data_IF_609835788204
#
_entry.id   IF_609835788204
#
_cell.length_a   1.000
_cell.length_b   1.000
_cell.length_c   1.000
_cell.angle_alpha   90.00
_cell.angle_beta   90.00
_cell.angle_gamma   90.00
#
_symmetry.space_group_name_H-M   'P 1'
#
loop_
_entity.id
_entity.type
_entity.pdbx_description
1 polymer ?
#
# COMPACT_ATOMS: atom_id res chain seq x y z
N UNK A 1 63.65 -34.04 -14.22
CA UNK A 1 64.44 -33.25 -13.68
C UNK A 1 63.71 -32.15 -13.43
N UNK A 2 63.80 -32.49 -11.99
CA UNK A 2 63.39 -30.35 -11.28
C UNK A 2 62.21 -29.84 -11.34
N UNK A 3 60.99 -30.05 -11.17
CA UNK A 3 60.70 -28.99 -9.46
C UNK A 3 61.16 -27.80 -9.32
N UNK A 4 60.46 -26.99 -9.01
CA UNK A 4 60.00 -25.80 -8.39
C UNK A 4 58.85 -25.12 -8.43
N UNK A 5 58.03 -25.94 -6.82
CA UNK A 5 56.56 -25.01 -6.36
C UNK A 5 57.52 -23.76 -6.05
N UNK A 6 56.50 -22.98 -6.22
CA UNK A 6 56.40 -21.26 -5.35
C UNK A 6 55.20 -21.50 -4.64
N UNK A 7 54.80 -21.59 -3.31
CA UNK A 7 53.83 -21.34 -2.48
C UNK A 7 54.00 -19.41 -2.11
N UNK A 8 52.78 -19.15 -2.81
CA UNK A 8 53.34 -18.06 -2.26
C UNK A 8 51.62 -17.54 -1.73
N UNK A 9 51.86 -17.18 -0.33
CA UNK A 9 51.06 -17.21 0.59
C UNK A 9 49.92 -15.84 0.15
N UNK A 10 48.82 -15.58 -0.35
CA UNK A 10 48.58 -13.96 -0.19
C UNK A 10 47.12 -13.96 1.07
N UNK A 11 47.51 -13.40 1.96
CA UNK A 11 46.87 -12.83 3.44
C UNK A 11 45.00 -12.62 2.93
N UNK A 12 44.37 -13.43 3.94
CA UNK A 12 42.88 -12.65 3.63
C UNK A 12 42.90 -11.21 3.12
N UNK A 13 42.12 -10.95 2.22
CA UNK A 13 41.49 -9.83 1.63
C UNK A 13 40.24 -10.09 1.58
N UNK A 14 39.35 -9.72 2.77
CA UNK A 14 37.84 -9.82 2.50
C UNK A 14 37.68 -9.14 1.67
N UNK A 15 36.94 -10.18 0.90
CA UNK A 15 36.60 -9.65 -0.45
C UNK A 15 34.75 -8.71 -0.13
N UNK A 16 35.49 -7.44 0.03
CA UNK A 16 33.61 -6.44 -0.10
C UNK A 16 32.69 -7.47 -0.93
N UNK A 17 31.75 -7.90 -1.09
CA UNK A 17 31.03 -8.55 -2.54
C UNK A 17 30.27 -7.17 -2.51
N UNK A 18 30.90 -5.88 -3.59
CA UNK A 18 29.99 -4.94 -3.92
C UNK A 18 29.16 -5.78 -4.91
N UNK A 19 27.95 -5.83 -4.38
CA UNK A 19 26.75 -6.06 -4.72
C UNK A 19 26.68 -5.52 -6.21
N UNK A 20 26.87 -6.14 -7.72
CA UNK A 20 26.15 -5.49 -9.14
C UNK A 20 25.37 -4.86 -8.87
N UNK A 21 25.06 -3.48 -9.13
CA UNK A 21 23.71 -3.31 -9.85
C UNK A 21 23.16 -4.06 -10.63
N UNK A 22 21.87 -4.74 -10.49
CA UNK A 22 20.85 -4.83 -11.46
C UNK A 22 20.64 -3.94 -12.76
N UNK A 23 21.08 -3.93 -13.95
CA UNK A 23 20.60 -3.11 -14.58
C UNK A 23 18.98 -3.75 -15.12
N UNK A 24 18.26 -2.56 -14.78
CA UNK A 24 16.84 -2.51 -14.98
C UNK A 24 16.59 -2.74 -16.74
N UNK A 25 15.03 -2.99 -16.56
CA UNK A 25 14.64 -2.92 -18.44
C UNK A 25 13.78 -1.70 -18.18
N UNK A 26 14.28 -0.73 -18.99
CA UNK A 26 13.63 0.72 -19.51
C UNK A 26 11.95 0.13 -19.44
N UNK A 27 11.29 0.57 -18.60
CA UNK A 27 9.51 0.67 -18.79
C UNK A 27 9.48 1.76 -19.83
N UNK A 28 8.46 1.21 -20.65
CA UNK A 28 7.47 2.87 -21.32
C UNK A 28 6.46 2.43 -21.26
N UNK A 29 5.75 3.01 -20.59
CA UNK A 29 4.34 3.39 -20.46
C UNK A 29 3.41 4.76 -20.92
N UNK A 30 2.47 4.62 -20.99
CA UNK A 30 1.43 6.17 -21.65
C UNK A 30 1.41 6.79 -20.00
N UNK A 31 0.96 8.13 -20.03
CA UNK A 31 0.92 8.92 -19.83
C UNK A 31 0.29 10.70 -19.96
N UNK A 32 -0.52 10.53 -18.88
CA UNK A 32 -1.31 12.07 -19.26
C UNK A 32 -0.73 12.88 -17.97
N UNK A 33 -0.68 14.03 -19.19
CA UNK A 33 0.43 15.27 -18.00
C UNK A 33 -0.56 16.58 -17.95
N UNK A 34 -1.30 16.72 -16.90
CA UNK A 34 -2.10 18.24 -16.76
C UNK A 34 -0.95 18.94 -16.08
N UNK A 35 -1.01 20.49 -17.20
CA UNK A 35 -0.45 21.41 -16.44
C UNK A 35 -1.06 22.06 -15.50
N UNK A 36 -0.61 23.07 -14.85
CA UNK A 36 -1.58 23.79 -13.75
C UNK A 36 -2.58 25.32 -14.48
N UNK A 37 -3.33 25.18 -13.73
CA UNK A 37 -4.25 26.28 -14.43
C UNK A 37 -3.56 27.79 -15.07
N UNK A 38 -4.24 27.93 -16.19
CA UNK A 38 -3.10 28.77 -17.39
C UNK A 38 -2.05 28.05 -18.14
N UNK A 39 -1.64 26.98 -17.75
CA UNK A 39 -1.00 26.05 -18.57
C UNK A 39 -0.84 25.06 -19.62
N UNK A 40 -2.05 25.55 -20.02
CA UNK A 40 -2.86 24.65 -21.36
C UNK A 40 -3.70 23.66 -21.02
N UNK A 41 -4.10 22.85 -21.83
CA UNK A 41 -4.86 21.73 -21.84
C UNK A 41 -4.04 20.56 -21.69
N UNK A 42 -4.23 19.29 -21.04
CA UNK A 42 -3.93 17.77 -20.93
C UNK A 42 -2.99 17.56 -21.98
N UNK A 43 -1.83 16.96 -21.90
CA UNK A 43 -1.26 16.61 -22.76
C UNK A 43 -0.62 15.27 -22.44
N UNK A 44 -1.01 13.97 -23.17
CA UNK A 44 -0.84 12.72 -23.41
C UNK A 44 0.61 12.14 -24.18
N UNK A 45 1.32 11.36 -23.61
CA UNK A 45 2.64 11.05 -24.30
C UNK A 45 3.27 9.87 -23.51
N UNK A 46 4.07 9.36 -24.07
CA UNK A 46 5.08 8.27 -23.58
C UNK A 46 5.64 8.26 -22.73
N UNK A 47 5.94 7.93 -21.40
CA UNK A 47 7.28 7.81 -20.63
C UNK A 47 8.19 6.96 -20.78
N UNK A 48 9.58 6.88 -20.75
CA UNK A 48 10.00 5.47 -20.76
C UNK A 48 11.06 5.98 -19.51
N UNK A 49 11.08 5.11 -18.28
CA UNK A 49 12.07 5.05 -16.95
C UNK A 49 12.76 3.96 -16.73
N UNK A 50 13.80 4.27 -16.64
CA UNK A 50 14.80 3.28 -16.05
C UNK A 50 14.84 3.58 -14.48
N UNK A 51 14.35 2.63 -13.91
CA UNK A 51 15.00 2.49 -12.52
C UNK A 51 16.49 1.76 -11.70
N UNK A 52 17.15 1.97 -11.26
CA UNK A 52 17.86 1.38 -10.59
C UNK A 52 18.37 1.37 -9.24
N UNK A 53 19.19 -0.13 -8.58
CA UNK A 53 19.23 0.03 -7.57
C UNK A 53 20.06 -1.49 -7.14
N UNK A 54 20.49 -1.86 -5.90
CA UNK A 54 21.16 -3.13 -5.70
C UNK A 54 20.43 -4.26 -6.48
N UNK A 55 20.99 -5.10 -7.17
CA UNK A 55 20.44 -6.46 -7.30
C UNK A 55 19.76 -7.47 -6.11
N UNK A 56 20.43 -7.22 -4.63
CA UNK A 56 20.70 -7.97 -3.62
C UNK A 56 20.74 -7.53 -2.50
N UNK A 57 19.93 -7.58 -1.72
CA UNK A 57 19.95 -6.82 -0.46
C UNK A 57 19.89 -7.62 0.94
N UNK A 58 19.57 -7.14 2.21
CA UNK A 58 19.20 -8.07 3.33
C UNK A 58 18.19 -7.03 3.78
N UNK A 59 17.13 -7.92 4.47
CA UNK A 59 16.03 -7.35 5.42
C UNK A 59 16.94 -5.98 6.88
N UNK A 60 16.90 -5.08 6.40
CA UNK A 60 17.03 -4.53 7.23
C UNK A 60 17.66 -3.13 6.98
N UNK A 61 18.02 -3.77 5.39
CA UNK A 61 18.62 -2.64 4.50
C UNK A 61 18.44 -1.36 4.17
N UNK A 62 18.95 -0.33 3.86
CA UNK A 62 18.47 0.80 3.57
C UNK A 62 19.26 0.67 1.69
N UNK A 63 18.42 0.35 0.33
CA UNK A 63 18.80 0.51 -0.66
C UNK A 63 18.31 2.28 -1.28
N UNK A 64 19.80 2.61 -1.99
CA UNK A 64 19.75 3.52 -2.81
C UNK A 64 18.44 3.26 -4.00
N UNK A 65 17.22 3.28 -4.61
CA UNK A 65 16.90 3.93 -5.75
C UNK A 65 16.84 4.84 -6.55
N UNK A 66 17.03 5.06 -7.46
CA UNK A 66 17.48 6.01 -8.67
C UNK A 66 16.42 6.01 -9.74
N UNK A 67 15.60 6.92 -10.04
CA UNK A 67 15.00 6.73 -11.21
C UNK A 67 15.00 7.93 -12.47
N UNK A 68 15.47 6.98 -13.64
CA UNK A 68 16.31 7.94 -14.41
C UNK A 68 15.05 8.24 -15.82
N UNK A 69 14.32 9.40 -16.15
CA UNK A 69 13.91 9.46 -17.07
C UNK A 69 14.46 9.41 -18.31
N UNK A 70 14.53 8.30 -19.24
CA UNK A 70 15.27 8.30 -20.59
C UNK A 70 14.24 8.82 -21.51
N UNK A 71 13.17 8.59 -21.42
CA UNK A 71 12.45 9.34 -22.40
C UNK A 71 10.96 10.22 -21.88
N UNK A 72 10.90 11.39 -21.74
CA UNK A 72 10.01 12.09 -21.19
C UNK A 72 8.60 12.36 -22.13
N UNK A 73 7.69 12.37 -21.62
CA UNK A 73 6.12 12.11 -22.12
C UNK A 73 5.79 13.06 -23.44
N UNK A 74 6.69 14.08 -23.66
CA UNK A 74 6.06 15.12 -24.29
C UNK A 74 7.44 16.20 -24.57
N UNK A 75 7.36 16.37 -25.27
CA UNK A 75 8.56 18.06 -25.29
C UNK A 75 8.17 19.42 -24.80
N UNK A 76 9.18 20.21 -24.46
CA UNK A 76 8.49 21.52 -23.88
C UNK A 76 7.74 22.57 -24.70
N UNK A 77 6.75 23.07 -24.60
CA UNK A 77 5.75 23.82 -25.06
C UNK A 77 6.42 24.68 -25.78
N UNK A 78 5.68 25.51 -26.84
CA UNK A 78 5.72 26.75 -27.92
C UNK A 78 5.92 27.50 -27.05
N UNK A 79 5.87 28.15 -26.04
CA UNK A 79 5.39 29.14 -25.46
C UNK A 79 6.79 30.05 -24.83
N UNK A 80 7.73 29.27 -24.09
CA UNK A 80 8.67 29.70 -23.43
C UNK A 80 9.45 28.39 -23.20
N UNK A 81 11.00 29.09 -23.49
CA UNK A 81 12.01 28.21 -22.96
C UNK A 81 12.09 28.11 -21.46
N UNK A 82 12.18 27.22 -20.89
CA UNK A 82 12.39 26.85 -19.41
C UNK A 82 13.94 27.14 -19.24
N UNK A 83 13.96 28.18 -18.33
CA UNK A 83 15.72 28.44 -17.92
C UNK A 83 16.32 27.35 -17.08
N UNK A 84 17.28 27.68 -17.02
CA UNK A 84 18.58 26.49 -16.24
C UNK A 84 17.66 26.20 -14.42
N UNK A 85 18.14 25.10 -14.16
CA UNK A 85 17.79 24.94 -12.57
C UNK A 85 16.30 25.34 -12.26
N UNK A 86 15.08 25.02 -13.19
CA UNK A 86 13.95 25.17 -13.11
C UNK A 86 12.83 24.56 -12.39
N UNK A 87 13.24 23.31 -13.59
CA UNK A 87 12.42 22.10 -12.96
C UNK A 87 12.86 21.28 -11.77
N UNK A 88 12.49 20.81 -11.10
CA UNK A 88 12.24 19.60 -9.77
C UNK A 88 11.34 18.35 -10.58
N UNK A 89 12.00 17.36 -10.49
CA UNK A 89 10.91 15.98 -10.98
C UNK A 89 10.70 15.36 -9.55
N UNK A 90 9.42 15.21 -9.60
CA UNK A 90 9.26 13.75 -7.97
C UNK A 90 7.98 13.39 -8.89
N UNK A 91 8.81 11.91 -8.49
CA UNK A 91 8.19 10.40 -8.50
C UNK A 91 7.69 10.00 -7.63
N UNK A 92 6.76 8.85 -8.40
CA UNK A 92 6.45 8.19 -7.25
C UNK A 92 6.27 6.37 -7.73
N UNK A 93 7.20 5.73 -7.13
CA UNK A 93 7.65 4.49 -7.63
C UNK A 93 7.07 3.40 -6.74
N UNK A 94 5.97 2.56 -7.47
CA UNK A 94 5.28 1.21 -7.39
C UNK A 94 6.08 0.45 -6.22
N UNK A 95 6.22 -0.01 -4.71
CA UNK A 95 6.83 -1.33 -4.31
C UNK A 95 5.92 -2.35 -4.48
N UNK A 96 6.57 -3.20 -5.02
CA UNK A 96 5.32 -4.82 -5.13
C UNK A 96 6.10 -5.47 -4.60
N UNK A 97 5.28 -6.77 -4.28
CA UNK A 97 6.48 -8.44 -4.31
C UNK A 97 6.25 -8.36 -2.35
N UNK A 98 7.35 -8.93 -2.16
CA UNK A 98 7.59 -9.08 -0.74
C UNK A 98 7.27 -8.27 0.08
N UNK A 99 7.29 -6.72 -0.53
CA UNK A 99 6.85 -5.67 0.79
C UNK A 99 5.97 -4.65 -0.48
N UNK A 100 5.03 -3.87 -0.12
CA UNK A 100 4.41 -2.91 -0.70
C UNK A 100 3.87 -1.63 -0.72
N UNK A 101 4.22 -0.39 -1.13
CA UNK A 101 4.02 0.64 -0.95
C UNK A 101 4.37 1.66 -2.26
N UNK A 102 4.58 2.77 -1.67
CA UNK A 102 4.49 4.07 -3.32
C UNK A 102 6.41 4.63 -2.63
N UNK A 103 6.77 4.76 -3.46
CA UNK A 103 8.11 5.38 -2.95
C UNK A 103 8.45 6.72 -3.48
N UNK A 104 8.01 7.88 -2.61
CA UNK A 104 8.38 9.13 -3.46
C UNK A 104 9.87 9.17 -3.56
N UNK A 105 9.89 9.45 -4.66
CA UNK A 105 11.31 10.11 -4.76
C UNK A 105 11.98 11.24 -5.85
N UNK A 106 12.70 12.32 -4.79
CA UNK A 106 12.56 13.55 -5.49
C UNK A 106 14.63 13.88 -6.08
N UNK A 107 14.12 14.36 -7.21
CA UNK A 107 15.53 15.05 -8.16
C UNK A 107 15.73 16.61 -7.93
N UNK A 108 17.32 16.81 -7.56
CA UNK A 108 17.70 17.83 -7.81
C UNK A 108 16.47 18.97 -8.76
N UNK A 109 16.67 19.99 -8.21
CA UNK A 109 16.18 21.00 -9.11
C UNK A 109 17.36 21.47 -10.35
N UNK A 110 17.69 20.91 -11.33
CA UNK A 110 18.97 20.88 -12.10
C UNK A 110 18.02 20.69 -13.24
N UNK A 111 18.34 21.33 -14.42
CA UNK A 111 18.10 20.99 -15.65
C UNK A 111 18.86 21.90 -16.76
N UNK A 112 19.41 21.80 -17.85
CA UNK A 112 19.98 22.56 -18.66
C UNK A 112 19.10 23.67 -19.26
N UNK A 113 19.29 24.50 -19.70
CA UNK A 113 18.26 25.52 -20.45
C UNK A 113 17.52 24.46 -21.67
N UNK A 114 16.00 24.63 -21.21
CA UNK A 114 15.06 23.97 -22.67
C UNK A 114 14.83 24.60 -23.43
N UNK A 115 14.59 24.61 -24.24
CA UNK A 115 14.40 25.12 -25.79
C UNK A 115 13.01 24.90 -25.98
N UNK A 116 12.34 26.09 -26.41
CA UNK A 116 10.67 25.64 -26.80
C UNK A 116 10.78 24.55 -27.67
N UNK A 117 9.72 23.27 -27.56
CA UNK A 117 10.02 22.28 -28.61
C UNK A 117 10.40 21.24 -28.16
N UNK A 118 11.91 21.45 -27.86
CA UNK A 118 13.09 19.97 -27.35
C UNK A 118 12.22 18.98 -25.96
N UNK A 119 12.64 18.24 -26.24
CA UNK A 119 12.71 17.25 -25.63
C UNK A 119 12.78 17.85 -23.62
N UNK A 120 11.76 17.45 -22.74
CA UNK A 120 12.05 18.03 -21.65
C UNK A 120 13.05 17.12 -21.05
N UNK A 121 14.29 17.58 -20.17
CA UNK A 121 15.41 16.84 -19.85
C UNK A 121 15.47 17.56 -18.04
N UNK A 122 15.48 16.03 -17.20
CA UNK A 122 15.15 16.19 -16.34
C UNK A 122 15.98 15.28 -15.37
N UNK A 123 16.99 15.87 -14.08
CA UNK A 123 17.59 15.44 -13.33
C UNK A 123 17.01 13.62 -12.65
N UNK A 124 17.85 13.06 -12.84
CA UNK A 124 17.54 11.78 -11.76
C UNK A 124 16.86 12.02 -10.66
N UNK A 125 16.07 11.30 -10.46
CA UNK A 125 15.25 11.45 -8.74
C UNK A 125 15.47 9.98 -8.55
N UNK A 126 15.82 10.00 -6.87
CA UNK A 126 16.23 9.41 -5.42
C UNK A 126 15.65 9.21 -4.69
N UNK A 127 15.83 8.38 -4.10
CA UNK A 127 14.77 7.96 -2.70
C UNK A 127 15.45 6.62 -2.27
N UNK A 128 15.88 6.68 -0.44
CA UNK A 128 16.02 5.47 0.02
C UNK A 128 14.94 4.64 0.43
N UNK A 129 15.15 3.21 -0.19
CA UNK A 129 14.14 2.41 0.36
C UNK A 129 14.37 1.23 1.38
N UNK A 130 13.64 1.63 2.26
CA UNK A 130 13.75 -0.15 3.53
C UNK A 130 13.77 -1.37 2.86
N UNK A 131 13.90 -2.30 2.93
CA UNK A 131 13.64 -3.50 3.11
C UNK A 131 13.04 -4.17 4.12
N UNK A 132 12.02 -4.38 4.35
CA UNK A 132 11.48 -5.09 5.62
C UNK A 132 10.95 -6.71 5.35
N UNK A 133 10.91 -7.40 4.16
CA UNK A 133 11.08 -8.66 4.26
C UNK A 133 11.74 -8.98 3.07
N UNK A 134 11.90 -10.62 3.84
CA UNK A 134 12.54 -11.18 2.84
C UNK A 134 11.94 -11.39 1.67
N UNK A 135 12.45 -12.09 0.14
CA UNK A 135 11.80 -12.10 -0.91
C UNK A 135 12.16 -11.06 -2.17
N UNK A 136 11.27 -11.33 -2.70
CA UNK A 136 11.59 -10.71 -4.32
C UNK A 136 11.04 -9.20 -4.10
N UNK A 137 11.35 -8.28 -3.98
CA UNK A 137 10.78 -6.54 -3.85
C UNK A 137 10.74 -6.13 -5.73
N UNK A 138 9.74 -6.15 -6.21
CA UNK A 138 9.75 -5.31 -7.30
C UNK A 138 9.42 -3.61 -7.23
N UNK A 139 10.16 -3.03 -7.81
CA UNK A 139 9.83 -1.74 -8.16
C UNK A 139 9.13 -1.49 -9.69
N UNK A 140 8.05 -0.57 -9.31
CA UNK A 140 7.40 -0.45 -11.13
C UNK A 140 7.80 1.31 -10.76
N UNK A 141 7.65 1.92 -12.23
CA UNK A 141 7.77 3.69 -12.48
C UNK A 141 6.17 3.52 -11.98
N UNK A 142 5.55 4.65 -11.60
CA UNK A 142 4.45 5.31 -11.58
C UNK A 142 4.17 6.66 -11.93
N UNK A 143 2.84 7.50 -11.52
CA UNK A 143 2.71 9.20 -11.80
C UNK A 143 4.04 9.54 -11.04
N UNK A 144 4.14 11.02 -11.69
CA UNK A 144 5.28 12.18 -11.27
C UNK A 144 4.87 12.91 -11.35
N UNK A 145 5.68 14.46 -10.89
CA UNK A 145 5.01 15.47 -10.95
C UNK A 145 6.65 16.15 -11.48
N UNK A 146 6.20 17.43 -12.21
CA UNK A 146 7.09 18.58 -13.01
C UNK A 146 7.10 19.49 -12.09
N UNK A 147 7.68 19.92 -11.10
CA UNK A 147 7.67 21.40 -10.53
C UNK A 147 8.34 22.34 -11.46
N UNK A 148 8.02 23.25 -11.75
CA UNK A 148 8.51 24.55 -12.29
C UNK A 148 7.80 25.61 -11.64
N UNK A 149 9.40 26.14 -10.43
CA UNK A 149 9.13 27.23 -9.59
C UNK A 149 7.65 27.27 -9.28
N UNK A 150 6.95 26.22 -8.43
CA UNK A 150 6.11 25.85 -7.34
C UNK A 150 4.98 25.74 -8.44
N UNK A 151 4.58 25.57 -9.78
CA UNK A 151 3.55 25.55 -10.52
C UNK A 151 3.89 23.69 -10.78
N UNK A 152 2.82 22.97 -10.31
CA UNK A 152 3.10 21.61 -10.61
C UNK A 152 2.20 21.14 -11.66
N UNK A 153 2.96 20.23 -12.69
CA UNK A 153 2.57 19.79 -13.93
C UNK A 153 2.22 17.82 -13.16
N UNK A 154 0.84 17.70 -13.34
CA UNK A 154 0.58 16.56 -12.72
C UNK A 154 0.97 14.98 -14.19
N UNK A 155 1.71 14.24 -14.00
CA UNK A 155 1.62 13.22 -14.67
C UNK A 155 1.19 11.68 -14.29
N UNK A 156 0.26 11.69 -14.80
CA UNK A 156 -0.76 10.04 -14.20
C UNK A 156 -0.84 9.13 -15.52
N UNK A 157 -0.36 7.53 -14.96
CA UNK A 157 -0.05 6.55 -16.14
C UNK A 157 -1.74 6.18 -16.37
N UNK A 158 -1.71 5.77 -17.74
CA UNK A 158 -3.01 5.43 -18.80
C UNK A 158 -3.32 3.84 -19.09
N UNK A 159 -1.98 3.49 -18.12
CA UNK A 159 -2.29 1.79 -18.54
C UNK A 159 -1.32 1.02 -17.03
N UNK A 160 -1.73 -0.11 -17.16
CA UNK A 160 -0.86 -0.54 -15.70
C UNK A 160 0.63 -0.89 -16.85
N UNK A 161 1.50 0.28 -15.86
CA UNK A 161 3.05 0.12 -15.66
C UNK A 161 3.86 -1.15 -15.32
N UNK A 162 4.69 -1.39 -16.47
CA UNK A 162 5.53 -3.11 -16.05
C UNK A 162 6.84 -2.76 -14.95
N UNK A 163 7.29 -3.54 -14.32
CA UNK A 163 8.00 -3.93 -13.51
C UNK A 163 9.36 -3.53 -13.90
N UNK A 164 9.88 -2.33 -13.44
CA UNK A 164 11.28 -2.08 -13.70
C UNK A 164 12.44 -2.47 -13.12
N UNK A 165 12.44 -3.13 -12.11
CA UNK A 165 13.67 -4.18 -11.37
C UNK A 165 13.07 -4.75 -10.06
N UNK A 166 13.81 -5.76 -10.14
CA UNK A 166 13.22 -6.85 -8.96
C UNK A 166 14.71 -6.78 -7.75
N UNK A 167 14.33 -6.44 -6.69
CA UNK A 167 15.34 -6.47 -5.63
C UNK A 167 15.24 -8.08 -5.13
N UNK A 168 16.32 -8.80 -4.61
CA UNK A 168 15.98 -10.05 -4.07
C UNK A 168 16.43 -9.66 -3.12
N UNK A 169 15.39 -9.50 -1.73
CA UNK A 169 15.74 -9.65 -0.19
C UNK A 169 16.08 -10.91 0.42
N UNK A 170 17.22 -10.95 1.17
CA UNK A 170 17.88 -12.81 1.51
C UNK A 170 17.37 -12.30 3.30
N UNK A 171 16.63 -13.19 3.90
CA UNK A 171 16.44 -12.90 5.50
C UNK A 171 18.58 -12.51 5.98
N UNK A 172 18.37 -11.96 7.51
CA UNK A 172 19.95 -11.58 7.98
C UNK A 172 20.70 -13.42 8.14
N UNK A 173 20.95 -13.10 8.01
CA UNK A 173 22.04 -14.87 8.33
C UNK A 173 22.85 -15.18 9.70
N UNK A 174 21.98 -15.06 10.61
CA UNK A 174 22.17 -15.58 11.91
C UNK A 174 22.13 -17.24 11.95
N UNK A 175 23.60 -17.83 11.49
CA UNK A 175 23.59 -19.17 11.45
C UNK A 175 23.27 -20.10 12.40
N UNK A 176 22.48 -21.34 11.56
CA UNK A 176 22.86 -22.35 12.53
C UNK A 176 23.36 -23.47 11.82
N UNK A 177 24.11 -23.50 13.55
CA UNK A 177 24.88 -24.87 14.03
C UNK A 177 24.81 -25.34 15.37
N UNK A 178 24.55 -26.18 15.90
CA UNK A 178 25.43 -26.73 17.04
C UNK A 178 24.15 -27.12 18.08
N UNK A 179 24.81 -28.86 17.73
CA UNK A 179 23.98 -30.46 18.34
C UNK A 179 23.68 -30.04 19.87
N UNK A 180 22.47 -30.77 20.17
CA UNK A 180 22.51 -31.70 21.48
C UNK A 180 23.01 -31.59 23.07
N UNK A 181 22.07 -30.91 24.01
CA UNK A 181 22.00 -32.10 25.21
C UNK A 181 23.07 -31.72 26.77
N UNK A 182 22.20 -31.18 27.48
CA UNK A 182 22.22 -31.22 28.54
C UNK A 182 21.85 -30.12 30.07
N UNK A 183 20.74 -30.40 30.24
CA UNK A 183 20.58 -29.89 31.37
C UNK A 183 21.41 -30.48 32.68
N UNK A 184 21.26 -29.59 34.10
CA UNK A 184 20.47 -29.03 34.52
C UNK A 184 20.78 -27.67 35.58
N UNK A 185 19.94 -27.61 35.90
CA UNK A 185 19.82 -26.17 37.25
C UNK A 185 20.20 -25.14 38.00
N UNK A 186 20.51 -23.91 38.13
CA UNK A 186 19.40 -23.72 39.15
C UNK A 186 18.73 -21.92 39.14
N UNK A 187 18.13 -21.59 38.97
CA UNK A 187 17.59 -20.09 40.32
C UNK A 187 18.17 -18.78 39.66
N UNK A 188 17.17 -17.54 39.80
CA UNK A 188 15.88 -17.12 39.57
C UNK A 188 15.82 -16.04 39.44
N UNK A 189 15.06 -15.33 38.79
CA UNK A 189 14.66 -13.78 39.28
C UNK A 189 13.29 -12.93 38.33
N UNK A 190 12.03 -13.65 38.66
CA UNK A 190 11.05 -12.68 37.90
C UNK A 190 10.66 -11.51 37.79
N UNK A 191 10.64 -11.48 36.43
CA UNK A 191 9.28 -10.31 36.05
C UNK A 191 8.50 -11.32 34.98
N UNK A 192 6.95 -10.62 35.49
CA UNK A 192 6.06 -11.28 35.52
C UNK A 192 5.48 -11.19 33.99
N UNK A 193 4.95 -12.07 33.03
CA UNK A 193 4.40 -11.97 31.70
C UNK A 193 2.88 -11.83 31.76
N UNK A 194 2.74 -11.83 30.85
CA UNK A 194 1.25 -12.19 29.91
C UNK A 194 1.20 -12.21 28.70
N UNK A 195 1.90 -14.03 28.22
CA UNK A 195 1.26 -14.67 27.09
C UNK A 195 -0.31 -15.51 27.62
N UNK A 196 -1.01 -14.72 27.05
CA UNK A 196 -2.57 -15.44 27.26
C UNK A 196 -2.19 -16.62 25.62
N UNK A 197 -2.12 -18.17 25.78
CA UNK A 197 -3.25 -18.85 24.91
C UNK A 197 -3.48 -19.28 25.96
N UNK A 198 -5.43 -19.32 25.39
CA UNK A 198 -6.36 -19.82 26.05
C UNK A 198 -7.67 -19.35 24.80
N UNK A 199 -7.95 -20.69 24.25
CA UNK A 199 -9.52 -20.65 23.40
C UNK A 199 -10.59 -21.29 24.49
N UNK A 200 -11.15 -19.84 25.02
CA UNK A 200 -12.25 -19.47 25.83
C UNK A 200 -12.73 -18.35 26.87
N UNK A 201 -13.27 -17.41 26.33
CA UNK A 201 -13.93 -17.05 27.67
C UNK A 201 -14.03 -15.31 27.57
N UNK A 202 -13.02 -15.04 27.07
CA UNK A 202 -11.91 -13.57 26.93
C UNK A 202 -13.38 -12.84 25.52
N UNK A 203 -14.06 -12.14 26.48
CA UNK A 203 -15.02 -11.11 25.32
C UNK A 203 -14.30 -9.52 25.30
N UNK A 204 -13.35 -9.13 26.03
CA UNK A 204 -12.57 -7.54 26.07
C UNK A 204 -11.47 -7.89 26.04
N UNK A 205 -10.55 -6.81 25.09
CA UNK A 205 -9.16 -6.89 24.65
C UNK A 205 -8.88 -5.87 24.68
N UNK A 206 -8.13 -5.29 25.95
CA UNK A 206 -7.97 -3.89 25.75
C UNK A 206 -6.60 -3.80 25.22
N UNK A 207 -6.42 -2.71 24.71
CA UNK A 207 -4.63 -2.18 23.51
C UNK A 207 -4.33 -1.59 24.69
N UNK A 208 -2.42 -1.35 23.91
CA UNK A 208 -1.75 -1.09 24.75
C UNK A 208 -1.52 0.72 24.13
N UNK A 209 -1.53 1.27 24.79
CA UNK A 209 -1.45 2.79 24.56
C UNK A 209 -0.07 3.05 23.87
N UNK A 210 -0.01 3.31 21.85
CA UNK A 210 1.27 3.61 21.41
C UNK A 210 1.09 5.16 21.00
N UNK A 211 2.26 5.06 21.23
CA UNK A 211 2.96 7.10 20.21
C UNK A 211 3.09 6.94 19.02
N UNK A 212 1.96 7.30 18.38
CA UNK A 212 1.86 7.46 16.71
C UNK A 212 2.16 8.92 16.41
N UNK A 213 3.17 8.96 15.62
CA UNK A 213 3.79 10.27 14.79
C UNK A 213 2.98 10.29 13.67
N UNK A 214 1.99 11.72 13.89
CA UNK A 214 1.18 11.91 12.36
C UNK A 214 1.57 12.88 11.43
N UNK A 215 1.92 13.00 10.42
CA UNK A 215 2.34 13.80 9.36
C UNK A 215 0.74 14.45 8.83
N UNK A 216 0.16 15.54 9.24
CA UNK A 216 -1.10 16.35 8.38
C UNK A 216 -0.70 17.07 7.38
N UNK A 217 0.38 17.09 7.08
CA UNK A 217 0.72 17.96 5.57
C UNK A 217 0.99 19.90 6.29
N UNK A 218 0.28 20.54 4.89
CA UNK A 218 0.00 21.84 5.35
C UNK A 218 -1.16 22.18 6.30
N UNK A 219 -1.83 21.14 6.38
CA UNK A 219 -3.10 21.61 7.34
C UNK A 219 -2.69 21.67 8.94
N UNK A 220 -1.79 21.26 9.05
CA UNK A 220 -0.76 21.54 10.83
C UNK A 220 0.77 20.95 10.34
N UNK A 221 1.52 21.68 10.40
CA UNK A 221 2.48 22.21 9.59
C UNK A 221 3.70 21.60 10.88
N UNK A 222 4.53 20.58 10.84
CA UNK A 222 4.93 20.10 12.28
C UNK A 222 3.91 18.72 12.84
N UNK A 223 3.10 18.37 12.07
CA UNK A 223 2.60 16.72 12.17
C UNK A 223 1.70 17.13 13.89
N UNK A 224 1.79 16.15 14.54
CA UNK A 224 1.17 15.57 15.97
C UNK A 224 1.52 14.00 16.54
N UNK A 225 1.71 14.37 17.87
CA UNK A 225 2.45 13.09 18.02
C UNK A 225 1.56 13.33 19.67
N UNK A 226 0.34 11.59 19.77
CA UNK A 226 -0.45 11.53 20.14
C UNK A 226 -0.35 9.69 20.74
N UNK A 227 -0.58 9.85 21.50
CA UNK A 227 -1.26 8.18 22.28
C UNK A 227 -2.24 8.00 21.68
N UNK A 228 -2.18 6.80 20.84
CA UNK A 228 -3.30 6.13 20.97
C UNK A 228 -3.73 4.56 20.79
N UNK A 229 -4.82 4.06 22.00
CA UNK A 229 -5.21 2.69 22.24
C UNK A 229 -6.12 2.17 21.26
N UNK A 230 -6.28 0.97 20.65
CA UNK A 230 -6.91 0.37 19.57
C UNK A 230 -7.70 -0.49 20.81
N UNK A 231 -8.72 -0.90 21.41
CA UNK A 231 -9.73 -1.71 22.24
C UNK A 231 -10.67 -2.91 21.18
N UNK A 232 -10.91 -4.09 21.66
CA UNK A 232 -11.40 -4.80 21.03
C UNK A 232 -12.53 -5.25 21.98
N UNK A 233 -13.51 -6.15 21.26
CA UNK A 233 -14.29 -6.64 22.32
C UNK A 233 -15.13 -7.63 20.76
N UNK A 234 -15.37 -8.92 21.64
CA UNK A 234 -15.65 -10.22 20.58
C UNK A 234 -16.49 -10.30 20.60
N UNK A 235 -17.70 -10.14 19.13
CA UNK A 235 -19.13 -10.20 18.98
C UNK A 235 -19.11 -10.98 18.17
N UNK A 236 -19.97 -12.12 18.24
CA UNK A 236 -19.62 -13.34 17.64
C UNK A 236 -18.32 -14.02 16.62
N UNK A 237 -18.47 -13.99 15.41
CA UNK A 237 -17.19 -14.23 14.64
C UNK A 237 -16.06 -13.19 14.64
N UNK A 238 -16.35 -11.92 15.02
CA UNK A 238 -15.80 -10.71 14.51
C UNK A 238 -15.40 -10.03 15.93
N UNK A 239 -14.97 -8.51 15.58
CA UNK A 239 -14.69 -7.40 17.04
C UNK A 239 -14.50 -6.33 16.80
N UNK A 240 -15.95 -5.63 17.43
CA UNK A 240 -16.19 -4.83 17.59
C UNK A 240 -15.03 -3.39 18.10
N UNK A 241 -14.28 -2.50 17.59
CA UNK A 241 -13.32 -2.29 17.67
C UNK A 241 -13.37 -0.51 18.46
N UNK A 242 -12.95 -0.39 19.48
CA UNK A 242 -12.91 1.55 19.87
C UNK A 242 -12.00 1.95 20.11
N UNK A 243 -11.19 2.73 19.43
CA UNK A 243 -10.03 3.68 19.11
C UNK A 243 -10.11 4.54 19.78
N UNK A 244 -9.34 5.09 21.07
CA UNK A 244 -9.18 6.29 21.95
C UNK A 244 -7.61 6.76 21.76
N UNK A 245 -7.57 8.01 21.61
CA UNK A 245 -7.04 9.12 21.33
C UNK A 245 -6.57 10.28 22.39
N UNK A 246 -5.66 10.60 22.81
CA UNK A 246 -5.14 11.17 23.71
C UNK A 246 -6.09 12.55 23.84
N UNK A 247 -6.61 13.32 24.71
CA UNK A 247 -7.35 14.13 24.89
C UNK A 247 -6.73 15.52 24.81
N UNK A 248 -6.94 16.45 23.90
CA UNK A 248 -6.18 18.02 23.74
C UNK A 248 -4.81 17.52 22.86
N UNK A 249 -4.43 16.42 22.15
CA UNK A 249 -3.29 16.65 21.66
C UNK A 249 -3.05 17.34 20.70
N UNK A 250 -4.10 18.42 20.31
CA UNK A 250 -3.92 19.20 19.12
C UNK A 250 -5.29 20.21 19.60
N UNK A 251 -4.55 22.21 18.71
CA UNK A 251 -4.99 23.32 19.31
C UNK A 251 -5.73 23.47 17.96
N UNK A 252 -7.13 24.16 18.03
CA UNK A 252 -7.97 24.27 16.98
C UNK A 252 -7.52 25.53 16.50
N UNK A 253 -7.44 25.54 15.29
CA UNK A 253 -6.54 26.76 14.80
C UNK A 253 -7.60 28.49 14.24
N UNK A 254 -9.37 27.52 14.14
CA UNK A 254 -10.58 28.26 14.27
C UNK A 254 -11.14 27.83 15.24
N UNK A 255 -12.45 28.48 15.11
CA UNK A 255 -13.38 28.26 16.27
C UNK A 255 -14.25 27.49 15.11
N UNK A 256 -14.38 25.78 16.07
CA UNK A 256 -15.45 25.06 15.36
C UNK A 256 -16.85 24.86 15.64
N UNK A 257 -17.73 24.95 14.93
CA UNK A 257 -19.77 24.74 16.08
C UNK A 257 -19.42 23.42 16.55
N UNK A 258 -20.68 23.07 16.89
CA UNK A 258 -20.88 22.00 17.76
C UNK A 258 -21.25 20.95 16.04
N UNK A 259 -20.86 19.77 15.89
CA UNK A 259 -21.14 18.90 14.93
C UNK A 259 -20.18 18.82 13.60
N UNK A 260 -18.57 19.67 13.68
CA UNK A 260 -18.73 20.16 12.44
C UNK A 260 -17.15 19.34 12.23
N UNK A 261 -16.81 18.92 13.71
CA UNK A 261 -15.13 17.87 13.57
C UNK A 261 -15.88 16.53 13.74
N UNK A 262 -15.20 15.75 12.53
CA UNK A 262 -15.83 14.34 12.88
C UNK A 262 -14.61 13.55 12.40
N UNK A 263 -14.00 12.85 13.40
CA UNK A 263 -13.03 11.70 13.45
C UNK A 263 -13.25 10.13 12.48
N UNK A 264 -12.49 10.14 11.48
CA UNK A 264 -11.86 8.24 11.25
C UNK A 264 -10.71 8.27 11.03
N UNK A 265 -10.34 6.80 11.82
CA UNK A 265 -9.14 6.45 10.96
C UNK A 265 -9.40 4.91 10.68
N UNK A 266 -8.01 4.74 9.50
CA UNK A 266 -7.64 3.72 9.51
C UNK A 266 -6.93 2.39 10.47
N UNK A 267 -7.28 1.04 10.79
CA UNK A 267 -6.45 0.47 11.77
C UNK A 267 -5.64 -0.57 10.56
N UNK A 268 -4.25 -0.54 10.32
CA UNK A 268 -3.56 -1.45 10.03
C UNK A 268 -3.92 -2.94 10.30
N UNK A 269 -4.54 -3.83 9.92
CA UNK A 269 -4.19 -4.60 10.12
C UNK A 269 -2.65 -6.22 9.92
N UNK A 270 -2.68 -6.62 10.78
CA UNK A 270 -0.95 -7.31 10.27
C UNK A 270 -0.97 -8.64 10.99
N UNK A 271 0.51 -8.96 11.34
CA UNK A 271 0.82 -10.62 11.66
C UNK A 271 0.32 -11.74 10.56
N UNK A 272 -0.50 -12.74 11.44
CA UNK A 272 -1.23 -13.82 11.05
C UNK A 272 -2.79 -13.28 9.85
N UNK A 273 -3.06 -12.18 9.92
CA UNK A 273 -3.98 -11.52 9.11
C UNK A 273 -3.39 -10.45 8.26
N UNK A 274 -4.22 -9.76 7.11
CA UNK A 274 -3.98 -8.39 6.58
C UNK A 274 -5.40 -7.65 6.42
N UNK A 275 -4.76 -6.35 6.04
CA UNK A 275 -5.64 -5.40 5.61
C UNK A 275 -6.09 -4.42 6.30
N UNK A 276 -6.95 -3.47 6.12
CA UNK A 276 -7.15 -2.00 7.08
C UNK A 276 -8.57 -2.30 7.33
N UNK A 277 -8.90 -2.08 8.45
CA UNK A 277 -10.55 -1.59 8.89
C UNK A 277 -10.69 -0.08 9.36
N UNK A 278 -11.58 0.65 8.31
CA UNK A 278 -12.15 1.46 9.04
C UNK A 278 -12.35 2.12 10.25
N UNK A 279 -12.22 2.64 11.13
CA UNK A 279 -13.06 3.11 12.38
C UNK A 279 -13.67 4.54 11.91
N UNK A 280 -14.87 5.00 12.55
CA UNK A 280 -15.35 6.22 12.59
C UNK A 280 -16.17 6.92 14.25
N UNK A 281 -15.70 8.08 14.35
CA UNK A 281 -16.36 8.51 15.47
C UNK A 281 -17.45 9.54 15.36
N UNK A 282 -18.51 10.10 16.31
CA UNK A 282 -18.77 10.83 16.50
C UNK A 282 -19.03 12.02 15.68
N UNK A 283 -19.39 12.98 16.25
CA UNK A 283 -19.43 14.27 15.72
C UNK A 283 -18.69 15.27 17.07
N UNK A 284 -18.01 16.47 17.03
CA UNK A 284 -18.10 16.84 18.32
C UNK A 284 -19.37 17.45 18.81
N UNK A 285 -19.51 17.24 20.11
CA UNK A 285 -20.91 17.49 20.76
C UNK A 285 -20.96 19.33 21.20
N UNK A 286 -20.09 19.73 21.75
CA UNK A 286 -19.62 21.19 21.99
C UNK A 286 -18.75 21.90 21.12
N UNK A 287 -19.22 23.27 21.02
CA UNK A 287 -18.22 24.23 19.97
C UNK A 287 -16.77 23.99 20.36
N UNK A 288 -15.81 23.69 19.40
CA UNK A 288 -13.99 24.23 19.86
C UNK A 288 -14.07 25.81 19.62
N UNK A 289 -13.44 26.47 20.60
CA UNK A 289 -13.04 27.45 20.42
C UNK A 289 -11.06 28.08 19.81
N UNK A 290 -10.86 28.93 19.13
CA UNK A 290 -9.92 28.88 18.53
C UNK A 290 -8.79 28.77 19.77
N UNK A 291 -7.64 28.10 19.39
CA UNK A 291 -6.74 28.01 20.11
C UNK A 291 -7.18 26.75 21.46
N UNK A 292 -8.40 26.06 21.48
CA UNK A 292 -8.78 25.29 22.60
C UNK A 292 -8.46 23.71 22.20
N UNK A 293 -8.26 23.26 23.30
CA UNK A 293 -8.17 21.58 22.96
C UNK A 293 -8.98 21.13 22.42
N UNK A 294 -8.27 20.34 21.24
CA UNK A 294 -9.19 19.25 20.42
C UNK A 294 -9.31 18.17 20.92
N UNK A 295 -10.19 17.60 21.12
CA UNK A 295 -10.67 16.17 21.99
C UNK A 295 -11.20 15.16 20.79
N UNK A 296 -10.77 14.44 20.59
CA UNK A 296 -11.49 13.69 19.56
C UNK A 296 -12.20 12.59 20.20
N UNK A 297 -13.84 12.10 19.66
CA UNK A 297 -14.77 11.18 19.92
C UNK A 297 -14.15 9.84 19.88
N UNK A 298 -14.40 8.79 20.97
CA UNK A 298 -13.58 7.56 20.59
C UNK A 298 -14.03 7.00 18.79
N UNK A 299 -13.52 6.24 18.53
CA UNK A 299 -13.80 5.81 17.04
C UNK A 299 -13.92 4.41 17.28
N UNK A 300 -15.24 3.87 16.47
CA UNK A 300 -15.87 2.88 16.20
C UNK A 300 -15.82 2.26 15.06
N UNK A 301 -15.77 0.51 14.95
CA UNK A 301 -15.83 -0.11 13.84
C UNK A 301 -15.77 -1.50 14.12
N UNK A 302 -15.61 -2.39 12.64
CA UNK A 302 -15.60 -3.81 12.47
C UNK A 302 -14.43 -4.73 12.65
N UNK A 303 -13.73 -5.42 12.99
CA UNK A 303 -12.53 -6.30 12.10
C UNK A 303 -13.35 -7.70 12.18
N UNK A 304 -13.41 -7.91 11.37
CA UNK A 304 -14.07 -9.72 10.71
C UNK A 304 -12.32 -10.32 10.02
N UNK A 305 -11.75 -10.90 11.01
CA UNK A 305 -10.76 -11.74 10.74
C UNK A 305 -10.91 -12.75 9.24
N UNK A 306 -9.98 -12.59 8.20
CA UNK A 306 -10.33 -13.29 6.82
C UNK A 306 -8.57 -14.26 7.48
N UNK A 307 -8.15 -14.22 8.23
CA UNK A 307 -7.75 -15.48 8.19
C UNK A 307 -7.34 -16.24 9.84
N UNK A 308 -6.93 -17.16 10.21
CA UNK A 308 -6.64 -17.56 11.70
C UNK A 308 -5.07 -17.62 11.77
N UNK A 309 -5.06 -17.07 12.91
CA UNK A 309 -3.50 -16.83 13.36
C UNK A 309 -3.22 -15.60 14.46
N UNK A 310 -2.71 -15.06 14.97
CA UNK A 310 -2.21 -14.13 15.49
C UNK A 310 -2.20 -12.48 14.81
N UNK A 311 -3.31 -11.61 14.86
CA UNK A 311 -3.45 -10.49 13.96
C UNK A 311 -2.72 -9.39 15.40
N UNK A 312 -2.33 -8.65 14.29
CA UNK A 312 -1.86 -7.67 15.18
C UNK A 312 -2.83 -6.22 14.80
N UNK A 313 -3.06 -5.15 15.47
CA UNK A 313 -3.54 -4.00 15.29
C UNK A 313 -3.07 -2.81 15.26
N UNK A 314 -2.87 -2.06 14.53
CA UNK A 314 -1.85 -0.82 14.79
C UNK A 314 -2.76 0.29 13.92
N UNK A 315 -2.31 2.09 14.43
CA UNK A 315 -3.02 2.71 13.89
C UNK A 315 -2.41 3.36 12.66
N UNK A 316 -2.58 3.53 11.47
CA UNK A 316 -2.09 3.93 10.27
C UNK A 316 -2.66 5.57 9.91
N UNK A 317 -3.80 5.83 8.86
CA UNK A 317 -4.33 7.01 8.62
C UNK A 317 -5.23 7.46 9.31
N UNK A 318 -5.21 8.85 10.08
CA UNK A 318 -6.60 9.12 10.30
C UNK A 318 -7.19 10.46 9.59
N UNK A 319 -8.02 10.83 9.58
CA UNK A 319 -8.89 11.88 8.93
C UNK A 319 -9.78 12.49 9.91
N UNK A 320 -9.46 13.86 9.65
CA UNK A 320 -10.58 14.51 10.65
C UNK A 320 -11.41 15.64 9.15
N UNK A 321 -12.67 14.93 9.30
CA UNK A 321 -13.01 15.88 8.51
C UNK A 321 -13.99 17.08 9.24
N UNK A 322 -14.28 18.68 8.80
CA UNK A 322 -14.51 19.92 9.44
C UNK A 322 -15.32 20.22 8.14
N UNK A 323 -16.52 20.12 8.81
CA UNK A 323 -17.82 21.18 7.90
C UNK A 323 -18.11 22.13 8.86
N UNK A 324 -18.26 23.34 8.48
CA UNK A 324 -18.39 24.52 9.00
C UNK A 324 -19.74 24.86 8.91
N UNK A 325 -20.33 24.35 8.35
CA UNK A 325 -22.24 24.56 8.02
C UNK A 325 -22.88 23.36 7.26
N UNK A 326 -23.87 23.31 7.99
CA UNK A 326 -25.07 22.26 7.14
C UNK A 326 -24.63 22.13 5.89
N UNK A 327 -24.34 21.42 5.04
CA UNK A 327 -24.49 21.27 3.35
C UNK A 327 -22.88 21.84 3.27
N UNK A 328 -22.49 22.19 3.40
CA UNK A 328 -21.11 22.94 2.95
C UNK A 328 -20.04 21.26 2.16
N UNK A 329 -19.37 21.77 1.72
CA UNK A 329 -17.93 20.68 1.43
C UNK A 329 -17.23 20.53 2.52
N UNK A 330 -16.70 18.95 2.98
CA UNK A 330 -16.30 19.38 4.15
C UNK A 330 -14.52 19.16 4.14
N UNK A 331 -13.66 20.05 5.09
CA UNK A 331 -12.84 20.18 4.99
C UNK A 331 -11.88 18.66 5.47
N UNK A 332 -11.11 17.93 4.16
CA UNK A 332 -10.32 16.77 4.74
C UNK A 332 -9.42 17.23 5.44
N UNK A 333 -8.72 16.66 6.77
CA UNK A 333 -7.35 16.36 7.12
C UNK A 333 -7.01 15.18 7.25
N UNK A 334 -5.84 14.82 6.05
CA UNK A 334 -5.26 13.22 6.60
C UNK A 334 -4.43 13.53 7.04
N UNK A 335 -4.02 12.91 7.92
CA UNK A 335 -3.08 12.74 9.06
C UNK A 335 -2.43 11.47 8.90
N UNK A 336 -1.41 11.21 8.07
CA UNK A 336 -0.72 9.62 7.82
C UNK A 336 0.65 9.49 9.19
N UNK A 337 0.13 8.30 9.81
CA UNK A 337 1.45 7.87 11.05
C UNK A 337 2.78 7.65 10.13
N UNK A 338 3.53 8.45 10.53
CA UNK A 338 4.66 8.30 9.88
C UNK A 338 5.80 7.45 10.68
N UNK A 339 5.42 7.48 12.27
CA UNK A 339 5.88 5.93 13.23
C UNK A 339 4.75 5.71 13.84
N UNK A 340 4.32 4.42 14.00
CA UNK A 340 3.48 3.76 14.94
C UNK A 340 4.02 2.57 15.36
N UNK A 341 3.69 1.59 16.58
CA UNK A 341 3.33 0.62 17.08
C UNK A 341 1.94 -0.64 17.07
N UNK A 342 2.27 -1.35 17.14
CA UNK A 342 1.02 -1.95 17.37
C UNK A 342 0.63 -2.13 19.23
N UNK A 343 -0.99 -1.84 18.71
CA UNK A 343 -1.49 -1.18 19.92
C UNK A 343 -2.49 -2.72 20.59
N UNK A 344 -2.67 -3.64 19.70
CA UNK A 344 -3.12 -4.60 20.25
C UNK A 344 -3.11 -5.88 19.18
N UNK A 345 -2.62 -7.41 19.97
CA UNK A 345 -2.49 -8.01 19.01
C UNK A 345 -3.97 -9.54 19.63
N UNK A 346 -4.48 -10.04 18.64
CA UNK A 346 -5.32 -10.92 18.29
C UNK A 346 -4.88 -12.20 18.45
N UNK A 347 -5.72 -13.51 19.18
CA UNK A 347 -5.39 -14.74 18.63
C UNK A 347 -6.92 -14.77 17.77
N UNK A 348 -7.03 -14.92 16.35
CA UNK A 348 -8.36 -14.88 15.51
C UNK A 348 -8.17 -16.13 14.62
N UNK A 349 -9.34 -16.52 14.09
CA UNK A 349 -10.05 -17.38 13.93
C UNK A 349 -10.85 -16.97 11.96
N UNK A 350 -10.29 -17.36 11.02
CA UNK A 350 -10.72 -16.79 9.94
C UNK A 350 -12.31 -17.06 9.90
N UNK A 351 -12.93 -15.63 9.34
CA UNK A 351 -14.14 -15.86 9.52
C UNK A 351 -14.85 -15.74 7.64
N UNK A 352 -15.80 -16.32 7.23
CA UNK A 352 -16.20 -16.49 5.96
C UNK A 352 -16.42 -14.87 5.17
N UNK A 353 -16.06 -14.03 4.42
CA UNK A 353 -15.72 -12.52 3.78
C UNK A 353 -15.02 -11.72 4.94
N UNK A 354 -14.06 -12.34 5.56
CA UNK A 354 -12.94 -11.30 6.59
C UNK A 354 -11.89 -10.55 5.92
N UNK A 355 -10.97 -9.89 6.46
CA UNK A 355 -10.25 -8.76 5.68
C UNK A 355 -9.12 -9.51 5.00
N UNK A 356 -9.32 -10.61 4.71
CA UNK A 356 -8.17 -11.73 3.94
C UNK A 356 -8.88 -12.61 2.90
N UNK A 357 -10.09 -12.54 2.77
CA UNK A 357 -10.95 -13.20 1.61
C UNK A 357 -10.91 -12.35 0.08
N UNK A 358 -10.40 -12.55 -0.52
CA UNK A 358 -10.66 -12.20 -1.70
C UNK A 358 -12.48 -11.74 -2.45
N UNK A 359 -12.76 -10.96 -1.88
CA UNK A 359 -14.22 -10.83 -2.27
C UNK A 359 -14.72 -9.48 -2.68
N UNK A 360 -15.52 -9.46 -3.87
CA UNK A 360 -15.89 -8.34 -4.31
C UNK A 360 -16.44 -6.62 -3.71
N UNK A 361 -16.07 -5.41 -3.68
CA UNK A 361 -16.43 -4.23 -3.89
C UNK A 361 -17.81 -4.19 -4.05
N UNK A 362 -19.00 -4.84 -2.71
CA UNK A 362 -20.04 -4.15 -2.87
C UNK A 362 -20.42 -3.01 -1.98
N UNK A 363 -20.36 -1.57 -2.78
CA UNK A 363 -21.21 -0.45 -2.18
C UNK A 363 -22.27 -0.55 -1.75
N UNK A 364 -22.26 -0.63 -0.25
CA UNK A 364 -23.10 0.06 0.37
C UNK A 364 -23.64 1.20 0.64
N UNK A 365 -24.50 1.98 -0.37
CA UNK A 365 -25.17 2.86 -0.36
C UNK A 365 -26.49 2.60 0.30
N UNK A 366 -26.56 3.50 1.42
CA UNK A 366 -27.66 4.08 2.36
C UNK A 366 -28.78 4.22 1.44
N UNK A 367 -29.83 4.10 1.40
CA UNK A 367 -31.07 4.81 0.93
C UNK A 367 -32.43 4.50 1.36
N UNK A 368 -33.29 5.73 2.20
CA UNK A 368 -34.14 5.45 2.94
C UNK A 368 -35.58 4.95 2.59
N UNK A 369 -36.26 4.22 4.25
CA UNK A 369 -37.76 4.14 4.24
C UNK A 369 -38.76 4.59 3.19
N UNK A 370 -39.45 3.67 2.65
CA UNK A 370 -40.87 3.86 2.89
C UNK A 370 -41.40 2.37 2.92
N UNK A 371 -42.50 2.14 3.46
CA UNK A 371 -43.87 1.13 3.19
C UNK A 371 -44.18 0.17 2.23
N UNK A 372 -44.78 -0.98 2.54
CA UNK A 372 -45.88 -1.37 2.64
C UNK A 372 -45.85 -2.59 2.21
N UNK A 373 -46.36 -3.68 2.36
CA UNK A 373 -46.88 -5.06 1.74
C UNK A 373 -46.75 -6.60 1.72
N UNK A 374 -47.11 -7.56 2.42
CA UNK A 374 -47.49 -8.63 2.84
C UNK A 374 -47.27 -9.84 1.60
N UNK A 375 -46.70 -10.75 2.54
CA UNK A 375 -46.88 -12.44 1.71
C UNK A 375 -45.72 -13.18 1.31
N UNK A 376 -45.49 -14.02 1.74
CA UNK A 376 -45.24 -15.40 1.04
C UNK A 376 -43.83 -15.67 0.11
N UNK A 377 -42.59 -16.36 0.67
CA UNK A 377 -42.55 -17.86 0.28
C UNK A 377 -41.26 -18.15 -0.75
N UNK A 378 -40.50 -18.34 -0.77
CA UNK A 378 -39.73 -19.55 -1.92
C UNK A 378 -38.78 -18.99 -2.53
N UNK A 379 -37.21 -19.49 -2.98
CA UNK A 379 -36.65 -20.05 -3.63
C UNK A 379 -35.75 -19.01 -4.50
N UNK A 380 -34.28 -19.16 -4.20
CA UNK A 380 -33.19 -18.85 -4.75
C UNK A 380 -33.20 -18.04 -6.66
N UNK A 381 -33.36 -16.68 -6.47
CA UNK A 381 -33.17 -16.11 -7.88
C UNK A 381 -31.66 -15.36 -8.07
N UNK A 382 -30.99 -16.56 -8.64
CA UNK A 382 -29.92 -16.00 -9.62
C UNK A 382 -30.50 -15.35 -10.57
N UNK A 383 -30.34 -13.79 -11.03
CA UNK A 383 -30.35 -13.21 -12.06
C UNK A 383 -30.04 -11.90 -11.82
N UNK A 384 -29.29 -11.27 -12.69
CA UNK A 384 -28.46 -9.67 -12.67
C UNK A 384 -29.39 -9.67 -13.98
N UNK A 385 -30.05 -8.63 -13.88
CA UNK A 385 -30.41 -8.24 -15.22
C UNK A 385 -29.80 -7.05 -15.59
N UNK A 386 -29.51 -6.99 -16.99
CA UNK A 386 -28.80 -6.03 -17.74
C UNK A 386 -27.54 -5.27 -17.73
N UNK A 387 -27.51 -5.32 -19.30
CA UNK A 387 -25.95 -4.16 -19.55
C UNK A 387 -24.57 -5.39 -19.31
N UNK A 388 -23.67 -5.54 -19.90
CA UNK A 388 -23.89 -5.66 -21.58
C UNK A 388 -22.02 -5.87 -22.16
N UNK A 389 -21.58 -6.71 -22.70
CA UNK A 389 -20.43 -6.85 -23.81
C UNK A 389 -19.87 -7.56 -23.76
N UNK A 390 -18.93 -7.74 -22.84
CA UNK A 390 -17.65 -8.31 -22.95
C UNK A 390 -17.54 -9.50 -22.45
N UNK A 391 -17.99 -10.93 -22.12
CA UNK A 391 -17.79 -11.86 -21.32
C UNK A 391 -18.54 -13.09 -22.54
N UNK A 392 -19.04 -12.64 -23.61
CA UNK A 392 -19.52 -14.09 -24.56
C UNK A 392 -18.77 -14.05 -25.37
N UNK A 393 -17.45 -14.08 -25.78
CA UNK A 393 -16.48 -15.20 -26.43
C UNK A 393 -16.04 -16.29 -26.06
N UNK A 394 -15.89 -16.40 -24.29
CA UNK A 394 -15.20 -17.21 -23.96
C UNK A 394 -15.79 -18.33 -23.80
N UNK A 395 -17.28 -18.66 -24.12
CA UNK A 395 -17.92 -19.88 -23.14
C UNK A 395 -18.21 -20.62 -24.19
N UNK A 396 -17.90 -20.33 -25.25
CA UNK A 396 -18.50 -21.30 -26.76
C UNK A 396 -17.24 -22.26 -27.65
N UNK A 397 -16.22 -21.85 -26.75
CA UNK A 397 -15.14 -22.92 -27.39
C UNK A 397 -14.87 -24.26 -26.54
N UNK A 398 -15.53 -24.36 -25.51
CA UNK A 398 -15.25 -25.33 -24.13
C UNK A 398 -16.34 -26.13 -24.81
N UNK A 399 -17.39 -26.39 -25.62
CA UNK A 399 -18.07 -27.56 -25.79
C UNK A 399 -18.21 -28.12 -27.22
N UNK A 400 -17.27 -27.13 -28.03
CA UNK A 400 -16.67 -27.74 -29.42
C UNK A 400 -15.45 -28.91 -29.33
N UNK A 401 -14.69 -29.20 -28.24
CA UNK A 401 -13.84 -29.70 -28.08
C UNK A 401 -13.94 -30.88 -27.40
N UNK A 402 -14.90 -31.29 -26.73
CA UNK A 402 -15.70 -32.18 -25.83
C UNK A 402 -16.13 -33.32 -26.92
N UNK A 403 -16.77 -32.52 -27.88
CA UNK A 403 -17.50 -33.27 -29.28
C UNK A 403 -16.71 -33.97 -29.98
N UNK A 404 -15.73 -33.08 -30.31
CA UNK A 404 -14.65 -33.33 -31.24
C UNK A 404 -13.77 -34.99 -31.43
N UNK A 405 -13.66 -34.84 -29.76
CA UNK A 405 -13.13 -35.93 -29.00
C UNK A 405 -13.57 -37.65 -29.23
N UNK A 406 -15.53 -37.63 -29.01
CA UNK A 406 -15.90 -38.73 -29.10
C UNK A 406 -15.81 -39.10 -30.27
N UNK A 407 -15.87 -38.72 -31.51
CA UNK A 407 -16.07 -38.84 -32.73
C UNK A 407 -15.00 -39.48 -33.71
N UNK A 408 -13.57 -39.30 -32.75
CA UNK A 408 -12.38 -39.85 -33.36
C UNK A 408 -12.22 -41.13 -32.86
N UNK A 409 -12.42 -41.66 -31.20
CA UNK A 409 -12.49 -42.12 -30.55
C UNK A 409 -13.38 -44.09 -30.94
N UNK A 410 -14.78 -43.57 -31.65
CA UNK A 410 -15.64 -44.21 -32.24
C UNK A 410 -16.29 -44.77 -33.81
N UNK A 411 -15.34 -43.98 -34.29
CA UNK A 411 -15.22 -44.59 -35.65
C UNK A 411 -14.46 -45.50 -36.37
N UNK A 412 -14.80 -46.87 -36.77
CA UNK A 412 -14.46 -47.97 -37.19
C UNK A 412 -13.26 -47.68 -38.14
N UNK A 413 -11.92 -46.78 -38.45
CA UNK A 413 -11.52 -46.73 -39.61
C UNK A 413 -11.10 -47.84 -40.89
N UNK A 414 -11.41 -49.50 -39.91
CA UNK A 414 -11.09 -50.07 -40.81
C UNK A 414 -12.16 -51.07 -41.71
N UNK A 415 -13.50 -50.24 -42.18
CA UNK A 415 -13.69 -50.07 -43.42
C UNK A 415 -13.97 -49.49 -44.37
N UNK A 416 -12.39 -48.26 -44.50
CA UNK A 416 -12.90 -47.48 -45.55
C UNK A 416 -11.41 -47.24 -46.31
N UNK A 417 -10.66 -48.57 -46.61
CA UNK A 417 -9.99 -49.19 -47.54
C UNK A 417 -10.01 -50.24 -48.14
N UNK A 418 -11.04 -49.83 -49.34
CA UNK A 418 -11.71 -50.64 -50.14
C UNK A 418 -10.56 -50.58 -51.05
N UNK A 419 -9.55 -51.03 -51.22
CA UNK A 419 -8.62 -51.65 -52.74
C UNK A 419 -8.81 -50.69 -54.34
N UNK A 420 -7.56 -51.26 -54.76
CA UNK A 420 -7.14 -49.63 -56.27
C UNK A 420 -8.11 -49.78 -57.02
#
# INVERSE_FOLDING_TARGET
MSAAAVALLFGGAGILLAASPAQAADVSYKVECVPPAGGGGPVQGTTTASITAPATAKVGDEVEVVWKTVKPASNNTDLMDLPKDSIKPIGYAKIGGAQSGELKMEGARSNPPIPKKSPMTISDMKAKLKLTKAGDVTISPGKYDVDFSGLLTHCTPQESVGVGLTIKVTEDGGGTTGNTTGAPATTGSTTTGSTTSGSGGQSDFPGKAVEVAYDCGAFLPGGIKTPVTINAKKNGGGYDLTVKTAKGAMKSPAPLPAGALKPSMNIKIGGGDSGTVKVSGPANTAAIGAGDPVTLADMTGTYKPGKTGKATLSPDQMTIDVVMAPGATPIVVPCAATATGVSLELDVTAQEGGAGSPGATGSTSSGTTSSGGTSSGNLAETGAEDEGGIKALALVAGTVILLGAAVFTFTPWRRLRGRP
#
